data_IF_267061222242
#
_entry.id   IF_267061222242
#
_cell.length_a   1.000
_cell.length_b   1.000
_cell.length_c   1.000
_cell.angle_alpha   90.00
_cell.angle_beta   90.00
_cell.angle_gamma   90.00
#
_symmetry.space_group_name_H-M   'P 1'
#
loop_
_entity.id
_entity.type
_entity.pdbx_description
1 polymer ?
#
# COMPACT_ATOMS: atom_id res chain seq x y z
N UNK A 1 15.99 -14.23 -13.47
CA UNK A 1 17.10 -13.46 -12.76
C UNK A 1 16.65 -12.15 -11.64
N UNK A 2 15.21 -11.81 -11.88
CA UNK A 2 14.84 -10.99 -11.51
C UNK A 2 14.62 -10.93 -9.80
N UNK A 3 13.67 -12.19 -9.57
CA UNK A 3 12.92 -12.59 -8.49
C UNK A 3 13.91 -12.43 -7.12
N UNK A 4 15.25 -13.44 -7.19
CA UNK A 4 16.38 -13.02 -6.58
C UNK A 4 16.70 -11.78 -5.58
N UNK A 5 17.26 -10.71 -6.54
CA UNK A 5 17.34 -9.64 -6.40
C UNK A 5 15.66 -8.80 -5.45
N UNK A 6 14.66 -8.87 -6.14
CA UNK A 6 13.21 -8.36 -5.49
C UNK A 6 13.41 -8.96 -4.21
N UNK A 7 13.69 -10.35 -3.68
CA UNK A 7 13.95 -10.99 -2.52
C UNK A 7 14.88 -10.17 -1.73
N UNK A 8 15.85 -9.84 -1.97
CA UNK A 8 17.32 -9.53 -1.44
C UNK A 8 16.43 -7.91 -1.01
N UNK A 9 15.98 -7.25 -1.64
CA UNK A 9 15.17 -5.39 -1.68
C UNK A 9 14.31 -5.90 -0.66
N UNK A 10 13.19 -6.89 -0.26
CA UNK A 10 12.35 -6.68 0.67
C UNK A 10 13.05 -7.15 1.67
N UNK A 11 14.02 -8.73 2.03
CA UNK A 11 14.68 -8.38 3.24
C UNK A 11 15.29 -7.24 3.74
N UNK A 12 16.03 -6.94 2.84
CA UNK A 12 16.41 -5.09 3.09
C UNK A 12 15.63 -4.46 3.87
N UNK A 13 14.52 -3.83 2.92
CA UNK A 13 13.57 -3.20 3.80
C UNK A 13 12.89 -3.49 4.99
N UNK A 14 12.46 -4.93 5.24
CA UNK A 14 12.31 -5.80 6.70
C UNK A 14 13.47 -5.56 7.87
N UNK A 15 14.86 -5.78 7.20
CA UNK A 15 15.67 -5.60 8.33
C UNK A 15 16.02 -4.23 8.42
N UNK A 16 16.35 -3.22 8.16
CA UNK A 16 17.30 -2.03 8.06
C UNK A 16 16.05 -0.52 7.77
N UNK A 17 15.11 -0.72 6.84
CA UNK A 17 13.84 -0.05 6.78
C UNK A 17 12.83 -0.09 7.62
N UNK A 18 12.76 -0.77 8.67
CA UNK A 18 11.62 -0.99 9.81
C UNK A 18 10.66 0.02 9.74
N UNK A 19 11.88 1.31 10.74
CA UNK A 19 11.12 2.67 10.46
C UNK A 19 10.42 3.27 9.67
N UNK A 20 10.61 2.83 8.31
CA UNK A 20 10.28 3.95 7.08
C UNK A 20 9.00 2.96 6.77
N UNK A 21 9.33 1.74 6.77
CA UNK A 21 7.86 1.18 6.73
C UNK A 21 6.51 1.51 8.00
N UNK A 22 7.21 1.63 8.64
CA UNK A 22 6.12 1.74 9.66
C UNK A 22 5.51 3.28 9.63
N UNK A 23 6.67 3.96 9.78
CA UNK A 23 5.83 5.26 9.34
C UNK A 23 4.85 5.78 7.58
N UNK A 24 4.99 5.08 6.81
CA UNK A 24 4.25 4.86 5.60
C UNK A 24 3.15 4.29 6.16
N UNK A 25 3.02 3.33 7.54
CA UNK A 25 1.78 3.00 7.81
C UNK A 25 0.84 3.98 8.37
N UNK A 26 2.02 4.22 9.36
CA UNK A 26 1.12 5.37 10.30
C UNK A 26 0.63 6.82 9.36
N UNK A 27 1.32 7.37 7.89
CA UNK A 27 0.79 8.28 7.17
C UNK A 27 1.97 9.19 8.02
N UNK A 28 3.12 8.97 8.50
CA UNK A 28 3.65 10.08 9.41
C UNK A 28 5.25 9.87 8.18
N UNK A 29 5.05 9.21 7.47
CA UNK A 29 6.52 9.36 6.51
C UNK A 29 6.75 10.85 5.81
N UNK A 30 8.29 11.38 6.49
CA UNK A 30 8.04 12.78 5.75
C UNK A 30 8.59 12.80 3.97
N UNK A 31 8.53 13.64 3.72
CA UNK A 31 8.49 13.73 2.08
C UNK A 31 9.83 13.58 1.69
N UNK A 32 10.97 13.94 2.53
CA UNK A 32 12.22 13.46 2.38
C UNK A 32 12.47 12.12 2.25
N UNK A 33 12.29 11.47 3.46
CA UNK A 33 12.22 9.87 3.92
C UNK A 33 11.69 8.97 2.51
N UNK A 34 10.57 9.53 1.98
CA UNK A 34 9.54 9.13 0.74
C UNK A 34 10.31 9.18 -0.46
N UNK A 35 11.08 10.36 -0.54
CA UNK A 35 11.63 10.55 -2.04
C UNK A 35 12.98 9.84 -1.55
N UNK A 36 14.03 9.70 -0.74
CA UNK A 36 14.97 9.04 -0.58
C UNK A 36 14.54 7.23 -0.70
N UNK A 37 13.57 7.13 -0.24
CA UNK A 37 13.12 5.45 -0.34
C UNK A 37 13.26 5.48 -1.91
N UNK A 38 12.23 5.84 -2.33
CA UNK A 38 11.74 5.73 -3.80
C UNK A 38 12.63 6.12 -4.83
N UNK A 39 13.39 7.22 -4.33
CA UNK A 39 15.19 7.15 -5.63
C UNK A 39 15.71 5.61 -5.67
N UNK A 40 15.53 4.84 -4.54
CA UNK A 40 16.05 3.45 -4.53
C UNK A 40 15.49 2.12 -4.78
N UNK A 41 14.21 2.18 -4.62
CA UNK A 41 13.68 1.08 -3.80
C UNK A 41 11.79 1.40 -4.70
N UNK A 42 12.01 0.46 -6.03
CA UNK A 42 10.84 0.98 -6.56
C UNK A 42 9.29 0.85 -6.06
N UNK A 43 8.24 1.22 -6.38
CA UNK A 43 7.12 1.44 -5.62
C UNK A 43 6.47 -0.19 -5.85
N UNK A 44 6.48 -1.07 -6.34
CA UNK A 44 6.00 -2.25 -6.41
C UNK A 44 7.38 -3.49 -4.87
N UNK A 45 8.29 -2.63 -4.53
CA UNK A 45 8.95 -3.32 -3.66
C UNK A 45 8.74 -2.95 -2.57
N UNK A 46 8.31 -1.95 -2.31
CA UNK A 46 8.01 -0.88 -1.19
C UNK A 46 6.35 -2.24 -0.95
N UNK A 47 5.58 -2.29 -2.14
CA UNK A 47 4.49 -2.75 -1.35
C UNK A 47 4.31 -3.77 -1.05
N UNK A 48 5.31 -4.28 -1.64
CA UNK A 48 5.68 -6.45 -0.88
C UNK A 48 5.85 -5.80 -0.12
N UNK A 49 7.05 -5.12 0.82
CA UNK A 49 7.70 -5.04 2.05
C UNK A 49 6.48 -4.77 3.12
N UNK A 50 5.82 -3.64 2.78
CA UNK A 50 4.56 -3.58 3.54
C UNK A 50 3.76 -4.41 3.62
N UNK A 51 3.41 -5.60 2.82
CA UNK A 51 2.30 -6.57 3.16
C UNK A 51 2.77 -7.67 4.43
N UNK A 52 4.67 -7.61 3.38
CA UNK A 52 5.01 -8.65 4.59
C UNK A 52 5.27 -8.38 5.85
N UNK A 53 5.49 -7.27 6.12
CA UNK A 53 5.80 -6.45 7.58
C UNK A 53 4.64 -6.39 8.10
N UNK A 54 3.04 -6.22 7.30
CA UNK A 54 2.04 -6.68 8.34
C UNK A 54 1.54 -8.07 8.46
N UNK A 55 1.89 -9.04 8.02
CA UNK A 55 1.83 -10.08 7.61
C UNK A 55 2.61 -11.38 8.91
N UNK A 56 3.87 -10.54 8.79
CA UNK A 56 4.83 -10.81 9.97
C UNK A 56 4.38 -10.48 11.43
N UNK A 57 3.68 -9.35 11.44
CA UNK A 57 3.15 -8.62 12.46
C UNK A 57 4.83 -7.47 12.88
N UNK A 58 5.24 -7.10 12.48
CA UNK A 58 7.27 -6.61 11.82
C UNK A 58 6.40 -5.19 12.27
N UNK A 59 5.35 -4.78 11.85
CA UNK A 59 4.29 -3.24 11.64
C UNK A 59 3.12 -3.41 12.47
N UNK A 60 2.61 -3.09 13.20
CA UNK A 60 1.87 -2.20 13.62
C UNK A 60 1.20 -1.19 13.82
N UNK A 61 -0.10 -0.89 13.00
CA UNK A 61 -0.94 -0.24 12.93
C UNK A 61 -2.10 0.93 13.76
N UNK A 62 -2.22 0.95 14.65
CA UNK A 62 -3.74 1.76 15.30
C UNK A 62 -4.69 1.75 14.21
N UNK A 63 -6.03 1.21 14.85
CA UNK A 63 -7.18 1.45 14.52
C UNK A 63 -7.77 3.08 14.26
N UNK A 64 -7.13 4.16 14.90
CA UNK A 64 -6.94 5.16 15.08
C UNK A 64 -6.75 5.75 13.70
N UNK A 65 -5.53 5.56 13.65
CA UNK A 65 -4.80 6.16 12.72
C UNK A 65 -5.45 5.47 10.88
N UNK A 66 -5.73 3.91 10.90
CA UNK A 66 -6.49 3.26 10.04
C UNK A 66 -7.33 2.64 10.35
N UNK A 67 -8.39 2.72 9.88
CA UNK A 67 -9.73 1.57 10.60
C UNK A 67 -9.18 0.31 9.63
N UNK A 68 -10.34 -0.65 10.45
CA UNK A 68 -10.04 -1.73 9.70
C UNK A 68 -11.26 -1.78 8.96
N UNK A 69 -12.59 -1.64 9.15
CA UNK A 69 -13.87 -1.56 8.31
C UNK A 69 -13.67 0.14 7.79
N UNK A 70 -14.30 -0.06 6.07
CA UNK A 70 -14.25 1.67 5.53
C UNK A 70 -15.46 2.27 6.21
N UNK A 71 -15.27 3.40 6.32
CA UNK A 71 -15.74 4.62 6.66
C UNK A 71 -17.37 4.78 5.81
N UNK A 72 -17.24 4.34 4.42
CA UNK A 72 -18.32 4.12 3.71
C UNK A 72 -18.03 3.00 2.82
N UNK A 73 -19.41 2.33 2.47
CA UNK A 73 -19.31 1.15 1.33
C UNK A 73 -18.33 1.46 0.41
N UNK A 74 -17.65 0.05 0.11
CA UNK A 74 -17.05 -0.06 -1.25
C UNK A 74 -17.72 -0.22 -2.02
N UNK A 75 -18.04 0.35 -3.83
CA UNK A 75 -17.78 0.18 -4.91
C UNK A 75 -17.05 -1.09 -5.61
N UNK A 76 -17.45 -1.91 -6.43
CA UNK A 76 -16.60 -2.57 -7.25
C UNK A 76 -15.25 -1.64 -7.63
N UNK A 77 -15.09 -0.45 -8.44
CA UNK A 77 -14.21 0.70 -8.68
C UNK A 77 -13.40 0.93 -7.48
N UNK A 78 -13.63 0.86 -6.25
CA UNK A 78 -13.15 0.99 -5.05
C UNK A 78 -12.03 -0.52 -4.99
N UNK A 79 -12.73 -1.31 -5.61
CA UNK A 79 -11.80 -2.70 -5.00
C UNK A 79 -11.05 -2.98 -6.00
N UNK A 80 -11.58 -2.70 -7.23
CA UNK A 80 -10.60 -2.48 -8.17
C UNK A 80 -9.25 -1.77 -7.93
N UNK A 81 -9.28 -0.41 -7.38
CA UNK A 81 -7.98 0.49 -7.61
C UNK A 81 -7.46 0.09 -6.15
N UNK A 82 -8.17 -0.63 -5.19
CA UNK A 82 -7.45 -1.17 -4.13
C UNK A 82 -6.48 -2.47 -4.38
N UNK A 83 -7.30 -3.41 -5.02
CA UNK A 83 -6.45 -4.28 -5.96
C UNK A 83 -5.32 -4.29 -6.88
N UNK A 84 -5.14 -3.10 -7.86
CA UNK A 84 -4.21 -2.73 -8.55
C UNK A 84 -3.24 -2.08 -7.66
N UNK A 85 -3.29 -1.32 -6.54
CA UNK A 85 -2.23 -0.54 -5.41
C UNK A 85 -1.85 -1.97 -4.43
N UNK A 86 -2.77 -2.69 -4.20
CA UNK A 86 -2.03 -4.48 -3.36
C UNK A 86 -0.78 -5.44 -4.62
N UNK A 87 -2.10 -5.00 -6.14
CA UNK A 87 -0.47 -5.62 -7.04
C UNK A 87 1.47 -5.06 -6.96
N UNK A 88 0.96 -3.57 -6.52
CA UNK A 88 2.24 -2.97 -6.54
C UNK A 88 1.72 -2.23 -8.36
N UNK A 89 0.71 -2.30 -8.56
CA UNK A 89 0.72 -1.31 -9.97
C UNK A 89 1.15 -0.21 -9.93
N UNK A 90 1.96 1.00 -10.50
CA UNK A 90 2.46 2.22 -10.57
C UNK A 90 0.63 2.55 -11.66
N UNK A 91 0.66 4.04 -11.32
CA UNK A 91 -0.26 5.30 -12.03
C UNK A 91 -0.26 4.68 -13.43
N UNK A 92 1.19 5.03 -13.91
CA UNK A 92 1.17 4.29 -15.71
C UNK A 92 0.63 2.86 -15.95
N UNK A 93 0.66 2.08 -15.10
CA UNK A 93 0.37 0.33 -15.35
C UNK A 93 -1.13 0.35 -15.00
N UNK A 94 -2.30 1.60 -14.39
CA UNK A 94 -3.44 1.32 -14.31
C UNK A 94 -4.41 2.01 -15.43
N UNK A 95 -3.15 2.96 -15.66
CA UNK A 95 -3.58 3.81 -16.76
C UNK A 95 -4.02 3.30 -17.97
N UNK A 96 -2.64 1.69 -18.17
CA UNK A 96 -3.39 1.11 -19.05
C UNK A 96 -4.51 -0.29 -19.11
N UNK A 97 -5.35 0.16 -17.94
CA UNK A 97 -5.86 -1.36 -18.07
C UNK A 97 -7.13 -0.15 -18.67
N UNK A 98 -8.00 -1.13 -19.35
CA UNK A 98 -9.25 -0.84 -19.97
C UNK A 98 -10.11 0.01 -18.82
N UNK A 99 -10.94 1.65 -19.66
CA UNK A 99 -12.20 1.99 -18.72
C UNK A 99 -10.74 3.27 -17.81
N UNK A 100 -10.03 2.84 -17.70
CA UNK A 100 -8.82 3.85 -16.33
C UNK A 100 -7.58 4.79 -17.25
N UNK A 101 -8.32 5.81 -17.16
CA UNK A 101 -7.78 6.89 -17.50
C UNK A 101 -7.18 7.63 -16.04
N UNK A 102 -5.95 8.55 -16.68
CA UNK A 102 -5.56 9.55 -15.23
C UNK A 102 -6.84 10.08 -14.06
N UNK A 103 -7.94 10.51 -15.46
CA UNK A 103 -8.84 11.28 -14.62
C UNK A 103 -9.59 10.54 -13.44
N UNK A 104 -9.81 9.69 -13.87
CA UNK A 104 -10.84 8.06 -13.26
C UNK A 104 -9.80 7.68 -12.12
N UNK A 105 -8.42 7.27 -12.13
CA UNK A 105 -7.61 6.99 -11.51
C UNK A 105 -7.65 7.98 -10.00
N UNK A 106 -7.39 9.37 -10.36
CA UNK A 106 -7.24 10.21 -9.27
C UNK A 106 -8.52 10.83 -8.95
N UNK A 107 -9.32 10.64 -9.33
CA UNK A 107 -11.13 10.54 -9.07
C UNK A 107 -11.24 9.45 -7.98
N UNK A 108 -10.94 8.14 -8.42
CA UNK A 108 -11.03 6.91 -7.33
C UNK A 108 -10.20 6.71 -6.37
N UNK A 109 -9.16 7.34 -6.79
CA UNK A 109 -7.72 7.38 -5.74
C UNK A 109 -8.62 8.31 -4.43
N UNK A 110 -9.02 9.18 -4.37
CA UNK A 110 -9.57 10.51 -3.49
C UNK A 110 -10.61 10.16 -3.29
N UNK A 111 -11.43 9.21 -3.59
CA UNK A 111 -13.08 8.15 -3.16
C UNK A 111 -12.52 6.72 -1.79
N UNK A 112 -11.03 6.20 -2.45
CA UNK A 112 -10.79 5.25 -1.83
C UNK A 112 -10.24 5.93 -0.23
N UNK A 113 -9.32 6.95 -0.70
CA UNK A 113 -8.72 7.63 0.83
C UNK A 113 -10.07 8.32 1.71
N UNK A 114 -10.76 8.46 1.64
CA UNK A 114 -11.95 9.14 2.30
C UNK A 114 -12.36 8.08 2.97
N UNK A 115 -13.07 6.78 2.17
CA UNK A 115 -13.30 5.62 2.17
C UNK A 115 -13.18 5.18 3.43
N UNK A 116 -11.48 4.74 3.73
CA UNK A 116 -10.46 4.05 4.00
C UNK A 116 -9.94 5.19 5.74
N UNK A 117 -9.77 6.82 5.36
CA UNK A 117 -9.20 7.64 6.03
C UNK A 117 -7.70 7.57 5.90
N UNK A 118 -7.41 6.80 4.40
CA UNK A 118 -6.15 6.89 4.39
C UNK A 118 -5.43 8.22 3.66
N UNK A 119 -4.20 8.38 4.03
CA UNK A 119 -4.18 9.43 3.50
C UNK A 119 -2.13 9.12 2.06
N UNK A 120 -2.38 7.74 1.95
CA UNK A 120 -1.50 7.57 1.20
C UNK A 120 -1.72 6.09 0.19
N UNK A 121 -1.46 5.87 -1.01
CA UNK A 121 -1.43 4.53 -1.69
C UNK A 121 -0.82 3.36 -0.61
N UNK A 122 0.39 3.84 -0.09
CA UNK A 122 0.73 2.64 1.01
C UNK A 122 -0.19 2.43 1.96
N UNK A 123 -1.12 2.96 2.65
CA UNK A 123 -1.70 2.97 3.66
C UNK A 123 -2.93 2.40 3.28
N UNK A 124 -3.40 2.49 1.78
CA UNK A 124 -4.40 1.53 1.09
C UNK A 124 -4.04 0.32 1.20
N UNK A 125 -2.13 -0.12 0.68
CA UNK A 125 -2.06 -1.65 0.51
C UNK A 125 -1.94 -2.15 2.04
N UNK A 126 -1.31 -1.57 3.44
CA UNK A 126 -1.68 -1.56 4.23
C UNK A 126 -2.99 -2.15 4.53
N UNK A 127 -3.82 -1.45 4.49
CA UNK A 127 -5.34 -1.51 4.73
C UNK A 127 -6.38 -3.17 4.45
N UNK A 128 -5.19 -3.31 3.12
CA UNK A 128 -6.03 -4.18 2.38
C UNK A 128 -5.24 -5.75 2.98
N UNK A 129 -3.66 -5.31 3.00
CA UNK A 129 -3.13 -6.34 3.88
C UNK A 129 -3.47 -6.95 4.98
N UNK A 130 -4.29 -6.47 5.87
CA UNK A 130 -4.53 -6.28 7.23
C UNK A 130 -6.11 -6.99 7.01
N UNK A 131 -6.37 -6.50 5.96
CA UNK A 131 -8.00 -6.95 5.89
C UNK A 131 -7.61 -8.92 5.44
N UNK A 132 -6.68 -8.92 4.29
CA UNK A 132 -6.51 -10.20 3.75
C UNK A 132 -5.99 -11.07 5.38
N UNK A 133 -5.39 -11.13 5.83
CA UNK A 133 -4.66 -11.32 7.22
C UNK A 133 -5.79 -11.86 7.75
N UNK A 134 -6.67 -10.98 8.37
CA UNK A 134 -8.40 -11.83 9.66
C UNK A 134 -8.81 -12.39 8.52
N UNK A 135 -9.41 -12.37 7.26
CA UNK A 135 -9.95 -13.42 6.43
C UNK A 135 -9.63 -14.42 6.18
N UNK A 136 -7.70 -14.66 6.21
CA UNK A 136 -7.38 -15.65 6.08
C UNK A 136 -7.28 -16.44 7.59
N UNK A 137 -7.18 -15.82 8.67
CA UNK A 137 -7.30 -16.19 10.23
C UNK A 137 -9.05 -16.71 10.43
N UNK A 138 -9.65 -16.76 9.68
CA UNK A 138 -11.31 -16.87 9.94
C UNK A 138 -11.99 -18.12 9.26
#
# INVERSE_FOLDING_TARGET
MTGERDNEQVIELLTRFKPVLQALADGDCSQNDLSRLEAVVPFPIVVRGLVEAVNLKFIMVSTEILPLEPKVPLSEADREYIEFRFRGMTNGQICKEPEWNYERLNAQRKRVFNALGAISDYQVVVWEARRRQRLEQL
#
